data_IF_626275689259
#
_entry.id   IF_626275689259
#
_cell.length_a   1.000
_cell.length_b   1.000
_cell.length_c   1.000
_cell.angle_alpha   90.00
_cell.angle_beta   90.00
_cell.angle_gamma   90.00
#
_symmetry.space_group_name_H-M   'P 1'
#
loop_
_entity.id
_entity.type
_entity.pdbx_description
1 polymer ?
#
# COMPACT_ATOMS: atom_id res chain seq x y z
N UNK A 1 13.55 4.31 -8.08
CA UNK A 1 12.19 4.23 -9.20
C UNK A 1 12.06 5.54 -9.29
N UNK A 2 11.77 5.37 -10.79
CA UNK A 2 11.57 7.05 -11.50
C UNK A 2 9.91 7.02 -11.30
N UNK A 3 9.61 7.82 -10.64
CA UNK A 3 8.04 8.07 -10.45
C UNK A 3 7.26 8.08 -11.51
N UNK A 4 7.57 8.55 -12.76
CA UNK A 4 6.61 8.81 -13.85
C UNK A 4 7.12 7.52 -14.61
N UNK A 5 7.92 6.54 -14.33
CA UNK A 5 8.00 4.88 -14.96
C UNK A 5 6.47 4.90 -14.80
N UNK A 6 6.08 3.88 -15.90
CA UNK A 6 4.88 3.11 -16.02
C UNK A 6 4.60 2.22 -15.34
N UNK A 7 3.45 1.84 -14.60
CA UNK A 7 3.28 0.81 -13.74
C UNK A 7 2.56 -0.58 -14.98
N UNK A 8 2.93 -1.79 -14.62
CA UNK A 8 2.35 -2.83 -15.24
C UNK A 8 0.58 -3.14 -14.41
N UNK A 9 0.11 -4.37 -15.15
CA UNK A 9 -0.83 -5.06 -14.16
C UNK A 9 -0.49 -5.62 -12.90
N UNK A 10 0.92 -6.15 -12.54
CA UNK A 10 1.41 -6.76 -11.17
C UNK A 10 2.00 -5.59 -10.49
N UNK A 11 2.16 -4.27 -10.84
CA UNK A 11 2.24 -3.49 -9.78
C UNK A 11 0.61 -2.84 -9.16
N UNK A 12 -0.33 -2.82 -10.04
CA UNK A 12 -1.54 -2.47 -9.97
C UNK A 12 -2.33 -3.43 -8.71
N UNK A 13 -1.70 -4.82 -8.87
CA UNK A 13 -2.32 -5.91 -8.49
C UNK A 13 -1.41 -5.98 -6.59
N UNK A 14 -0.07 -5.38 -6.80
CA UNK A 14 0.63 -5.53 -5.21
C UNK A 14 -0.05 -4.13 -4.79
N UNK A 15 -0.08 -3.06 -5.51
CA UNK A 15 -0.83 -1.70 -4.92
C UNK A 15 -2.19 -2.14 -4.04
N UNK A 16 -3.52 -3.34 -4.83
CA UNK A 16 -4.86 -3.66 -4.42
C UNK A 16 -4.25 -4.05 -3.16
N UNK A 17 -3.28 -5.66 -3.32
CA UNK A 17 -3.06 -6.16 -1.91
C UNK A 17 -2.76 -5.42 -0.51
N UNK A 18 -2.01 -4.84 -1.37
CA UNK A 18 -1.64 -3.93 0.20
C UNK A 18 -2.58 -3.18 0.91
N UNK A 19 -3.21 -2.19 -0.35
CA UNK A 19 -5.01 -1.68 0.52
C UNK A 19 -5.30 -2.54 1.23
N UNK A 20 -5.37 -4.25 0.88
CA UNK A 20 -6.48 -5.07 1.24
C UNK A 20 -5.46 -5.07 2.69
N UNK A 21 -4.61 -5.44 3.39
CA UNK A 21 -3.65 -5.30 4.55
C UNK A 21 -3.89 -3.93 5.35
N UNK A 22 -3.95 -2.45 4.26
CA UNK A 22 -4.63 -2.01 5.74
C UNK A 22 -5.82 -1.80 5.87
N UNK A 23 -7.22 -1.84 4.82
CA UNK A 23 -8.27 -2.70 5.69
C UNK A 23 -8.23 -3.35 6.50
N UNK A 24 -7.48 -4.61 6.46
CA UNK A 24 -7.74 -5.59 7.28
C UNK A 24 -7.31 -5.48 8.89
N UNK A 25 -6.22 -4.29 8.56
CA UNK A 25 -5.75 -3.89 10.13
C UNK A 25 -6.75 -2.36 10.67
N UNK A 26 -7.73 -2.44 10.26
CA UNK A 26 -8.75 -0.93 10.53
C UNK A 26 -8.03 0.33 10.52
N UNK A 27 -7.46 0.47 9.20
CA UNK A 27 -6.88 1.61 9.05
C UNK A 27 -7.30 2.63 7.86
N UNK A 28 -8.05 1.77 6.87
CA UNK A 28 -8.91 2.08 5.88
C UNK A 28 -10.34 1.59 6.16
N UNK A 29 -11.39 2.19 6.22
CA UNK A 29 -13.26 1.85 6.13
C UNK A 29 -12.94 1.19 4.85
N UNK A 30 -14.06 0.19 4.33
CA UNK A 30 -14.66 -0.44 2.88
C UNK A 30 -14.67 0.59 1.95
N UNK A 31 -15.50 1.95 2.15
CA UNK A 31 -15.19 3.03 1.29
C UNK A 31 -13.92 3.74 0.57
N UNK A 32 -12.63 3.50 1.60
CA UNK A 32 -12.17 4.13 1.55
C UNK A 32 -10.81 3.07 0.81
N UNK A 33 -11.29 1.82 0.93
CA UNK A 33 -10.60 0.90 0.07
C UNK A 33 -11.28 0.64 -1.41
N UNK A 34 -12.27 0.42 -1.24
CA UNK A 34 -12.93 0.47 -2.96
C UNK A 34 -12.76 2.13 -3.75
N UNK A 35 -12.56 2.89 -2.89
CA UNK A 35 -12.23 3.81 -3.61
C UNK A 35 -10.70 4.25 -4.14
N UNK A 36 -9.70 4.09 -3.06
CA UNK A 36 -8.21 3.88 -3.52
C UNK A 36 -7.95 2.73 -4.60
N UNK A 37 -8.28 1.19 -4.25
CA UNK A 37 -8.67 0.26 -5.23
C UNK A 37 -8.95 0.89 -6.64
N UNK A 38 -10.16 1.26 -6.65
CA UNK A 38 -10.23 1.89 -8.24
C UNK A 38 -8.82 2.81 -8.58
N UNK A 39 -8.75 3.63 -8.09
CA UNK A 39 -7.25 4.50 -8.37
C UNK A 39 -6.60 3.77 -8.86
N UNK A 40 -6.22 2.99 -7.98
CA UNK A 40 -5.19 1.58 -8.20
C UNK A 40 -5.00 0.90 -9.47
N UNK A 41 -6.26 0.33 -9.55
CA UNK A 41 -6.55 -0.44 -10.71
C UNK A 41 -6.49 0.69 -12.62
N UNK A 42 -6.78 2.17 -12.04
CA UNK A 42 -6.42 2.69 -13.18
C UNK A 42 -4.67 3.65 -13.21
N UNK A 43 -4.07 3.49 -12.39
CA UNK A 43 -2.91 4.10 -12.17
C UNK A 43 -1.77 3.70 -13.32
N UNK A 44 -1.06 4.76 -13.83
CA UNK A 44 -0.45 4.89 -14.89
C UNK A 44 1.20 4.75 -14.60
N UNK A 45 1.37 5.01 -13.52
CA UNK A 45 2.65 5.64 -12.68
C UNK A 45 2.97 5.26 -11.63
N UNK A 46 4.03 4.74 -10.89
CA UNK A 46 4.42 4.85 -9.81
C UNK A 46 4.12 5.73 -8.43
N UNK A 47 4.02 7.09 -9.46
CA UNK A 47 3.52 8.31 -8.50
C UNK A 47 2.15 7.89 -8.36
N UNK A 48 1.62 7.51 -9.41
CA UNK A 48 -0.17 7.78 -8.77
C UNK A 48 -0.27 6.44 -7.91
N UNK A 49 0.52 4.84 -8.20
CA UNK A 49 0.33 4.27 -6.55
C UNK A 49 0.59 5.25 -5.39
N UNK A 50 2.05 5.34 -5.32
CA UNK A 50 2.31 6.57 -4.13
C UNK A 50 1.38 7.50 -3.36
N UNK A 51 1.25 7.72 -4.48
CA UNK A 51 -0.61 8.84 -3.07
C UNK A 51 -1.11 7.92 -2.82
N UNK A 52 -1.90 7.28 -3.14
CA UNK A 52 -2.50 5.93 -2.40
C UNK A 52 -2.41 5.53 -0.92
N UNK A 53 -1.19 6.00 -1.10
CA UNK A 53 -0.58 5.75 0.70
C UNK A 53 0.27 6.32 1.32
N UNK A 54 -0.06 7.76 1.14
CA UNK A 54 0.96 9.09 2.05
C UNK A 54 0.42 9.25 2.92
N UNK A 55 -1.27 8.79 3.64
CA UNK A 55 -1.96 9.01 5.02
C UNK A 55 -1.73 7.82 5.58
N UNK A 56 -0.49 6.74 4.93
CA UNK A 56 -0.84 4.94 5.66
C UNK A 56 0.68 4.64 5.82
N UNK A 57 0.70 3.90 6.74
CA UNK A 57 1.93 3.28 7.65
C UNK A 57 2.82 2.71 6.42
N UNK A 58 3.74 2.29 6.16
CA UNK A 58 4.44 1.55 4.94
C UNK A 58 4.39 -0.15 5.99
N UNK A 59 3.79 -0.64 4.95
CA UNK A 59 3.83 -2.10 6.10
C UNK A 59 5.13 -2.67 5.69
N UNK A 60 6.07 -2.14 4.36
CA UNK A 60 7.33 -2.39 4.38
C UNK A 60 8.31 -2.59 5.53
N UNK A 61 7.39 -2.85 7.13
CA UNK A 61 8.15 -2.97 8.64
C UNK A 61 8.01 -4.05 9.12
N UNK A 62 8.88 -5.18 8.72
CA UNK A 62 9.88 -6.24 9.77
C UNK A 62 10.44 -5.52 10.60
N UNK A 63 10.24 -5.09 11.88
CA UNK A 63 11.30 -5.31 13.11
C UNK A 63 11.25 -6.71 12.98
N UNK A 64 12.30 -7.51 12.75
CA UNK A 64 12.64 -8.73 13.26
C UNK A 64 13.62 -8.29 14.25
N UNK A 65 13.28 -7.50 15.45
CA UNK A 65 13.95 -6.83 16.50
C UNK A 65 12.25 -6.78 17.89
N UNK A 66 11.99 -8.04 18.22
CA UNK A 66 10.97 -7.99 19.57
C UNK A 66 10.88 -9.16 19.75
N UNK A 67 11.95 -9.81 20.48
CA UNK A 67 12.13 -10.49 20.89
C UNK A 67 13.44 -10.39 21.59
N UNK A 68 13.67 -9.42 22.52
CA UNK A 68 14.83 -9.84 23.64
C UNK A 68 13.98 -8.97 24.57
N UNK A 69 13.08 -9.18 25.28
CA UNK A 69 12.99 -8.87 26.82
C UNK A 69 13.58 -9.71 27.69
N UNK A 70 14.46 -8.81 28.38
CA UNK A 70 15.10 -10.11 29.62
C UNK A 70 15.45 -9.46 30.31
N UNK A 71 15.04 -9.32 31.61
CA UNK A 71 15.54 -8.46 32.75
C UNK A 71 17.03 -7.76 33.28
#
# INVERSE_FOLDING_TARGET
MDPNQRVGDEDRDAAVAALREHTAAGRLDMTEFDDRMTKALQARTFHDLNILFRDLPNTSNTPKAELVVDP
#
